data_IF_122688882824
#
_entry.id   IF_122688882824
#
_cell.length_a   1.000
_cell.length_b   1.000
_cell.length_c   1.000
_cell.angle_alpha   90.00
_cell.angle_beta   90.00
_cell.angle_gamma   90.00
#
_symmetry.space_group_name_H-M   'P 1'
#
loop_
_entity.id
_entity.type
_entity.pdbx_description
1 polymer ?
#
# COMPACT_ATOMS: atom_id res chain seq x y z
N UNK A 1 -3.82 21.64 51.83
CA UNK A 1 -2.70 22.72 50.87
C UNK A 1 -1.92 21.89 50.42
N UNK A 2 -1.38 20.48 50.90
CA UNK A 2 -0.09 19.32 50.60
C UNK A 2 -0.91 18.63 49.80
N UNK A 3 -1.88 18.28 49.43
CA UNK A 3 -2.39 17.60 47.61
C UNK A 3 -2.65 18.86 46.63
N UNK A 4 -2.74 19.75 46.75
CA UNK A 4 -1.86 20.41 45.43
C UNK A 4 -1.01 20.45 45.05
N UNK A 5 0.10 20.45 45.71
CA UNK A 5 1.97 20.79 45.62
C UNK A 5 1.93 19.34 45.36
N UNK A 6 1.44 18.32 45.88
CA UNK A 6 2.06 16.94 45.13
C UNK A 6 1.24 16.86 43.49
N UNK A 7 0.19 17.01 43.24
CA UNK A 7 -0.60 16.96 42.10
C UNK A 7 0.17 17.70 40.87
N UNK A 8 0.40 19.34 41.30
CA UNK A 8 1.89 19.89 40.39
C UNK A 8 3.15 19.43 40.37
N UNK A 9 3.79 18.66 40.86
CA UNK A 9 4.98 17.79 40.84
C UNK A 9 4.78 16.25 39.95
N UNK A 10 3.72 16.09 40.04
CA UNK A 10 3.65 15.40 39.31
C UNK A 10 3.55 15.50 37.75
N UNK A 11 2.75 16.87 37.75
CA UNK A 11 2.43 17.24 36.34
C UNK A 11 4.39 17.76 36.10
N UNK A 12 4.64 18.06 36.74
CA UNK A 12 5.81 18.37 36.07
C UNK A 12 7.10 17.87 36.06
N UNK A 13 6.95 16.33 36.64
CA UNK A 13 7.74 15.56 36.12
C UNK A 13 7.26 14.86 34.80
N UNK A 14 6.09 14.54 34.44
CA UNK A 14 5.34 14.38 33.19
C UNK A 14 5.79 15.03 32.05
N UNK A 15 5.48 16.50 32.09
CA UNK A 15 6.00 17.29 31.19
C UNK A 15 7.45 17.49 30.74
N UNK A 16 8.22 17.07 31.99
CA UNK A 16 9.76 17.07 31.70
C UNK A 16 9.81 15.82 30.88
N UNK A 17 9.16 14.61 31.24
CA UNK A 17 9.50 13.72 30.20
C UNK A 17 8.97 13.68 29.12
N UNK A 18 8.09 14.42 28.44
CA UNK A 18 7.56 15.00 27.39
C UNK A 18 8.42 16.05 26.68
N UNK A 19 8.97 16.70 27.24
CA UNK A 19 10.23 17.74 26.66
C UNK A 19 11.02 17.15 27.07
N UNK A 20 11.82 15.89 27.13
CA UNK A 20 13.26 15.27 26.55
C UNK A 20 12.36 14.50 25.43
N UNK A 21 11.37 13.88 25.19
CA UNK A 21 10.99 13.60 24.33
C UNK A 21 11.22 13.90 22.90
N UNK A 22 10.84 15.06 23.00
CA UNK A 22 10.40 15.90 21.96
C UNK A 22 11.27 16.71 20.89
N UNK A 23 12.26 16.43 21.99
CA UNK A 23 13.91 17.34 21.62
C UNK A 23 14.70 15.60 20.98
N UNK A 24 14.39 14.81 21.06
CA UNK A 24 15.60 13.74 20.26
C UNK A 24 14.28 13.05 19.08
N UNK A 25 13.28 13.53 18.45
CA UNK A 25 12.73 13.53 17.58
C UNK A 25 12.58 14.44 16.19
N UNK A 26 13.57 15.46 16.68
CA UNK A 26 14.01 16.39 15.71
C UNK A 26 15.64 16.55 15.14
N UNK A 27 15.86 15.32 16.09
CA UNK A 27 17.51 15.25 14.99
C UNK A 27 17.24 14.52 12.94
N UNK A 28 17.67 15.01 12.57
CA UNK A 28 17.34 15.21 11.20
C UNK A 28 18.16 13.90 10.62
N UNK A 29 18.83 12.45 11.76
CA UNK A 29 18.96 11.57 10.51
C UNK A 29 18.21 9.94 11.18
N UNK A 30 16.71 10.34 11.64
CA UNK A 30 16.09 9.05 11.95
C UNK A 30 14.95 9.54 10.95
N UNK A 31 15.13 8.93 9.84
CA UNK A 31 13.47 8.87 8.97
C UNK A 31 13.59 7.27 8.67
N UNK A 32 11.68 7.14 9.48
CA UNK A 32 11.50 6.20 8.84
C UNK A 32 11.81 4.62 9.88
N UNK A 33 12.74 4.27 10.48
CA UNK A 33 12.63 3.53 11.70
C UNK A 33 12.03 3.72 12.65
N UNK A 34 11.11 4.95 13.02
CA UNK A 34 10.66 5.56 14.01
C UNK A 34 9.29 5.79 14.34
N UNK A 35 8.80 5.09 12.87
CA UNK A 35 7.42 5.41 13.10
C UNK A 35 6.33 4.54 14.28
N UNK A 36 6.91 3.26 14.29
CA UNK A 36 6.44 2.68 16.32
C UNK A 36 7.54 2.39 16.98
N UNK A 37 7.60 4.15 17.30
CA UNK A 37 7.93 3.68 19.01
C UNK A 37 6.90 3.93 19.53
N UNK A 38 5.71 2.39 19.62
CA UNK A 38 5.29 1.96 20.76
C UNK A 38 5.85 2.03 21.96
N UNK A 39 5.62 3.08 22.91
CA UNK A 39 6.19 2.62 24.50
C UNK A 39 4.64 1.95 24.65
N UNK A 40 5.20 0.23 25.39
CA UNK A 40 3.95 -0.64 25.80
C UNK A 40 3.28 0.76 26.76
N UNK A 41 2.39 1.28 26.57
CA UNK A 41 1.68 2.12 27.41
C UNK A 41 0.41 0.76 28.03
N UNK A 42 0.07 0.86 29.06
CA UNK A 42 -1.05 -0.46 29.33
C UNK A 42 -2.01 0.18 28.40
N UNK A 43 -2.40 -1.17 27.16
CA UNK A 43 -3.73 -1.16 27.17
C UNK A 43 -4.94 -0.95 27.31
N UNK A 44 -4.99 -0.58 28.77
CA UNK A 44 -5.97 -0.47 29.31
C UNK A 44 -6.12 1.87 29.13
N UNK A 45 -5.10 1.90 29.14
CA UNK A 45 -5.26 3.79 29.03
C UNK A 45 -5.19 4.11 27.84
N UNK A 46 -4.99 3.63 26.68
CA UNK A 46 -4.74 4.08 25.17
C UNK A 46 -6.42 3.98 24.91
N UNK A 47 -7.75 3.40 25.20
CA UNK A 47 -8.68 3.41 24.76
C UNK A 47 -9.79 4.73 25.30
N UNK A 48 -9.12 5.51 26.66
CA UNK A 48 -9.10 6.43 26.79
C UNK A 48 -9.19 7.98 25.68
N UNK A 49 -7.52 7.84 25.51
CA UNK A 49 -7.14 9.29 25.16
C UNK A 49 -6.27 8.68 23.92
N UNK A 50 -6.88 8.33 22.90
CA UNK A 50 -5.55 7.66 21.42
C UNK A 50 -4.55 8.91 21.03
N UNK A 51 -3.37 8.57 21.23
CA UNK A 51 -2.31 10.09 20.38
C UNK A 51 -2.15 9.33 19.50
N UNK A 52 -2.29 9.72 18.49
CA UNK A 52 -1.46 10.13 16.94
C UNK A 52 -1.11 11.11 15.79
N UNK A 53 -0.59 11.07 14.87
CA UNK A 53 -0.78 12.22 13.93
C UNK A 53 -1.21 11.63 12.90
N UNK A 54 -1.62 12.81 11.29
CA UNK A 54 -2.02 12.25 10.49
C UNK A 54 -1.43 13.17 9.72
N UNK A 55 -0.80 12.39 8.66
CA UNK A 55 -0.08 13.10 7.19
C UNK A 55 -0.69 12.35 5.87
N UNK A 56 -1.17 13.24 4.91
CA UNK A 56 -1.40 12.83 3.78
C UNK A 56 -1.87 14.24 3.07
N UNK A 57 -0.49 14.41 2.51
CA UNK A 57 -0.63 15.97 1.76
C UNK A 57 -0.63 15.89 0.49
N UNK A 58 -1.39 15.09 -0.25
CA UNK A 58 -1.73 14.65 -1.55
C UNK A 58 -2.95 15.44 -1.73
N UNK A 59 -3.13 16.26 -2.75
CA UNK A 59 -4.41 16.63 -3.53
C UNK A 59 -5.13 15.62 -4.24
N UNK A 60 -6.35 15.11 -4.14
CA UNK A 60 -7.23 13.62 -4.38
C UNK A 60 -8.11 15.06 -5.26
N UNK A 61 -8.17 14.49 -6.61
CA UNK A 61 -9.84 14.31 -7.76
C UNK A 61 -9.89 13.31 -7.72
N UNK A 62 -11.59 13.17 -7.23
CA UNK A 62 -11.84 11.60 -7.74
C UNK A 62 -13.24 11.75 -7.91
N UNK A 63 -13.47 10.79 -9.14
CA UNK A 63 -14.60 10.90 -10.40
C UNK A 63 -14.42 10.73 -11.39
N UNK A 64 -15.54 10.53 -12.28
CA UNK A 64 -15.49 10.19 -13.71
C UNK A 64 -15.56 11.19 -14.37
N UNK A 65 -14.80 11.51 -15.67
CA UNK A 65 -14.36 12.14 -16.53
C UNK A 65 -13.06 13.05 -15.94
N UNK A 66 -13.19 13.03 -14.64
CA UNK A 66 -12.22 13.92 -13.79
C UNK A 66 -10.80 14.42 -14.57
N UNK A 67 -10.15 13.17 -15.00
CA UNK A 67 -8.92 12.77 -15.74
C UNK A 67 -8.63 14.97 -16.38
N UNK A 68 -9.62 15.26 -17.14
CA UNK A 68 -10.17 15.82 -17.84
C UNK A 68 -9.59 17.50 -17.02
N UNK A 69 -9.84 17.75 -15.49
CA UNK A 69 -9.57 18.49 -14.85
C UNK A 69 -7.68 18.65 -14.49
N UNK A 70 -7.00 17.93 -15.52
CA UNK A 70 -5.15 17.65 -15.40
C UNK A 70 -4.77 18.88 -16.18
N UNK A 71 -5.81 19.49 -17.10
CA UNK A 71 -5.38 20.80 -17.74
C UNK A 71 -5.28 21.83 -18.04
N UNK A 72 -6.17 22.12 -16.18
CA UNK A 72 -6.25 23.31 -15.67
C UNK A 72 -5.85 23.36 -14.28
N UNK A 73 -5.26 22.19 -13.71
CA UNK A 73 -4.55 22.20 -12.41
C UNK A 73 -3.30 23.12 -12.49
N UNK A 74 -2.80 23.51 -11.08
CA UNK A 74 -1.66 24.19 -11.57
C UNK A 74 -1.08 23.07 -10.91
N UNK A 75 0.09 22.75 -12.17
CA UNK A 75 0.96 21.65 -11.90
C UNK A 75 2.58 21.94 -11.44
N UNK A 76 3.28 21.27 -11.41
CA UNK A 76 4.88 21.96 -10.15
C UNK A 76 5.73 22.01 -11.38
N UNK A 77 5.25 21.84 -12.92
CA UNK A 77 6.81 22.15 -13.58
C UNK A 77 6.44 22.28 -15.12
N UNK A 78 6.98 22.55 -16.02
CA UNK A 78 6.75 22.68 -17.39
C UNK A 78 7.03 21.33 -18.42
N UNK A 79 7.79 20.22 -17.74
CA UNK A 79 8.34 19.05 -18.54
C UNK A 79 7.89 18.18 -17.28
N UNK A 80 7.43 17.05 -17.93
CA UNK A 80 6.88 15.61 -17.15
C UNK A 80 7.94 14.59 -17.98
N UNK A 81 8.14 13.67 -17.28
CA UNK A 81 8.43 11.99 -17.58
C UNK A 81 7.07 11.47 -16.92
N UNK A 82 6.87 10.60 -18.12
CA UNK A 82 5.06 10.08 -18.19
C UNK A 82 5.49 8.46 -17.77
N UNK A 83 5.24 8.10 -16.93
CA UNK A 83 5.67 6.67 -16.53
C UNK A 83 4.64 5.44 -16.71
N UNK A 84 4.53 4.77 -17.82
CA UNK A 84 3.47 3.38 -17.84
C UNK A 84 4.91 2.24 -17.57
N UNK A 85 3.10 0.96 -18.16
CA UNK A 85 3.93 -0.22 -18.37
C UNK A 85 4.52 -0.52 -19.71
N UNK A 86 4.96 -1.85 -19.47
CA UNK A 86 5.63 -2.13 -20.93
C UNK A 86 4.36 -2.86 -21.77
N UNK A 87 3.25 -3.02 -20.54
CA UNK A 87 2.05 -3.18 -21.60
C UNK A 87 1.32 -2.60 -22.86
N UNK A 88 0.92 -3.11 -23.39
CA UNK A 88 -0.19 -2.32 -24.45
C UNK A 88 -1.66 -1.44 -23.90
N UNK A 89 -1.54 -1.77 -22.86
CA UNK A 89 -3.04 -1.47 -22.05
C UNK A 89 -3.09 -0.12 -22.13
N UNK A 90 -1.91 0.43 -21.80
CA UNK A 90 -2.20 2.21 -21.92
C UNK A 90 -2.29 3.28 -23.31
N UNK A 91 -1.62 2.05 -24.23
CA UNK A 91 -1.79 3.09 -25.57
C UNK A 91 -3.14 2.24 -26.35
N UNK A 92 -3.54 0.87 -26.19
CA UNK A 92 -4.83 0.51 -26.87
C UNK A 92 -5.92 1.21 -26.24
N UNK A 93 -6.16 1.43 -25.04
CA UNK A 93 -7.62 1.67 -24.86
C UNK A 93 -7.05 3.74 -24.50
N UNK A 94 -6.40 4.03 -25.22
CA UNK A 94 -6.34 5.61 -25.57
C UNK A 94 -5.58 6.55 -24.23
N UNK A 95 -5.34 5.70 -22.91
CA UNK A 95 -5.45 6.67 -21.79
C UNK A 95 -3.87 7.14 -21.78
N UNK A 96 -3.00 6.90 -22.31
CA UNK A 96 -1.86 7.56 -22.67
C UNK A 96 -2.49 8.89 -23.82
N UNK A 97 -2.63 8.42 -24.36
CA UNK A 97 -3.16 9.84 -25.38
C UNK A 97 -4.19 10.84 -24.80
N UNK A 98 -4.79 10.41 -23.51
CA UNK A 98 -6.07 11.48 -23.17
C UNK A 98 -4.59 12.47 -22.31
N UNK A 99 -4.23 11.54 -21.46
CA UNK A 99 -3.43 12.39 -20.35
C UNK A 99 -1.88 13.37 -21.00
N UNK A 100 -1.94 12.76 -22.14
CA UNK A 100 -0.90 13.39 -22.83
C UNK A 100 -1.32 15.01 -23.45
N UNK A 101 -2.60 14.86 -23.98
CA UNK A 101 -3.26 16.10 -24.41
C UNK A 101 -3.67 16.68 -23.71
N UNK A 102 -4.53 16.19 -22.19
CA UNK A 102 -4.19 17.48 -20.88
C UNK A 102 -3.09 18.10 -20.69
N UNK A 103 -2.02 16.92 -20.68
CA UNK A 103 -0.77 17.82 -20.44
C UNK A 103 -0.40 19.16 -21.12
N UNK A 104 -0.56 18.61 -22.42
CA UNK A 104 0.09 19.77 -23.36
C UNK A 104 -0.99 20.83 -23.68
N UNK A 105 -1.91 20.83 -23.18
CA UNK A 105 -3.29 21.91 -22.94
C UNK A 105 -2.53 22.77 -21.35
N UNK A 106 -2.34 22.09 -21.02
CA UNK A 106 -1.88 22.62 -20.18
C UNK A 106 -0.19 23.43 -19.59
N UNK A 107 0.09 23.09 -21.43
CA UNK A 107 1.66 24.19 -21.47
C UNK A 107 2.78 23.56 -21.04
N UNK A 108 2.89 21.84 -21.20
CA UNK A 108 3.51 20.59 -20.57
C UNK A 108 3.99 19.91 -21.22
N UNK A 109 5.69 19.88 -21.86
CA UNK A 109 6.00 19.12 -22.44
C UNK A 109 6.41 17.55 -21.86
N UNK A 110 6.58 16.79 -22.72
CA UNK A 110 6.32 15.17 -21.43
C UNK A 110 7.37 14.22 -22.71
N UNK A 111 7.69 13.87 -21.99
CA UNK A 111 9.02 12.72 -21.92
C UNK A 111 8.42 11.21 -21.59
N UNK A 112 8.02 10.18 -21.96
CA UNK A 112 7.03 9.13 -21.80
C UNK A 112 8.77 7.63 -21.68
N UNK A 113 8.57 7.06 -20.48
CA UNK A 113 8.97 5.94 -20.23
C UNK A 113 8.00 4.77 -20.13
N UNK A 114 8.21 3.86 -20.60
CA UNK A 114 7.14 2.77 -21.31
C UNK A 114 7.84 1.37 -21.09
N UNK A 115 8.82 1.18 -20.09
CA UNK A 115 9.48 0.17 -19.99
C UNK A 115 8.87 -1.37 -18.39
N UNK A 116 8.01 -0.55 -17.66
CA UNK A 116 7.86 -0.77 -16.34
C UNK A 116 6.92 -1.99 -16.51
N UNK A 117 7.55 -3.30 -15.64
CA UNK A 117 7.36 -4.48 -15.56
C UNK A 117 6.10 -4.72 -14.34
N UNK A 118 4.88 -5.76 -14.06
CA UNK A 118 4.14 -5.90 -13.13
C UNK A 118 4.64 -5.69 -12.43
N UNK A 119 5.87 -6.48 -11.90
CA UNK A 119 7.02 -6.72 -10.15
C UNK A 119 7.85 -5.66 -10.89
N UNK A 120 7.61 -3.92 -10.77
CA UNK A 120 9.03 -3.33 -11.28
C UNK A 120 10.46 -3.68 -10.39
N UNK A 121 11.37 -3.68 -11.32
CA UNK A 121 12.66 -3.55 -10.97
C UNK A 121 13.53 -2.62 -11.02
N UNK A 122 14.32 -2.59 -10.18
CA UNK A 122 15.74 -1.45 -9.98
C UNK A 122 15.81 -0.82 -11.21
N UNK A 123 16.36 -2.15 -12.14
CA UNK A 123 17.23 -1.38 -13.36
C UNK A 123 16.36 -0.25 -13.83
N UNK A 124 14.69 -0.36 -14.72
CA UNK A 124 13.69 0.19 -14.86
C UNK A 124 14.08 1.93 -14.32
N UNK A 125 13.88 1.73 -13.15
CA UNK A 125 14.08 3.04 -11.95
C UNK A 125 15.59 3.93 -12.71
N UNK A 126 16.49 2.90 -12.66
CA UNK A 126 17.88 3.71 -12.87
C UNK A 126 17.97 4.37 -13.82
N UNK A 127 17.77 3.31 -15.02
CA UNK A 127 17.61 4.05 -16.24
C UNK A 127 16.60 5.37 -16.41
N UNK A 128 14.90 4.90 -16.00
CA UNK A 128 13.90 6.03 -16.17
C UNK A 128 14.56 7.32 -15.57
N UNK A 129 15.52 7.17 -14.22
CA UNK A 129 15.72 8.40 -13.83
C UNK A 129 16.85 9.41 -14.70
N UNK A 130 18.22 8.46 -14.61
CA UNK A 130 19.45 8.90 -15.38
C UNK A 130 17.99 9.91 -16.97
N UNK A 131 17.43 9.15 -17.76
CA UNK A 131 16.58 9.81 -18.94
C UNK A 131 15.77 10.62 -18.01
N UNK A 132 15.47 10.92 -17.21
CA UNK A 132 14.59 12.09 -15.97
C UNK A 132 15.66 13.31 -16.23
N UNK A 133 16.91 12.99 -15.84
CA UNK A 133 18.24 14.29 -15.71
C UNK A 133 18.38 14.64 -16.63
N UNK A 134 18.42 13.84 -17.87
CA UNK A 134 19.33 14.03 -18.76
C UNK A 134 18.04 15.29 -19.73
N UNK A 135 16.45 14.62 -19.57
CA UNK A 135 15.78 15.66 -20.52
C UNK A 135 15.04 16.64 -19.30
N UNK A 136 16.14 16.85 -18.57
CA UNK A 136 15.55 17.93 -17.50
C UNK A 136 13.80 18.09 -17.16
N UNK A 137 13.81 16.38 -16.79
CA UNK A 137 11.99 16.85 -16.23
C UNK A 137 11.85 17.27 -14.94
N UNK A 138 10.57 18.55 -15.09
CA UNK A 138 10.43 19.01 -13.70
C UNK A 138 9.84 18.19 -13.02
N UNK A 139 9.41 17.04 -12.75
CA UNK A 139 8.42 16.48 -11.81
C UNK A 139 7.87 14.75 -13.11
N UNK A 140 7.54 14.11 -12.03
CA UNK A 140 6.81 12.69 -12.22
C UNK A 140 5.33 12.10 -12.59
N UNK A 141 4.70 11.60 -13.77
CA UNK A 141 3.43 11.36 -13.93
C UNK A 141 3.65 10.20 -13.85
N UNK A 142 2.96 9.16 -12.53
CA UNK A 142 2.78 7.74 -13.07
C UNK A 142 1.28 7.52 -13.65
N UNK A 143 0.61 7.28 -14.57
CA UNK A 143 0.20 6.52 -15.23
C UNK A 143 -0.04 4.67 -15.34
N UNK A 144 -0.88 3.97 -14.73
CA UNK A 144 -1.04 2.84 -15.10
C UNK A 144 -1.59 2.67 -13.23
N UNK A 145 -0.97 1.13 -13.16
CA UNK A 145 -1.33 0.46 -11.92
C UNK A 145 -0.37 0.65 -10.97
N UNK A 146 -0.33 -0.12 -9.88
CA UNK A 146 0.76 0.60 -8.60
C UNK A 146 2.02 0.74 -9.02
N UNK A 147 2.40 -0.48 -9.56
CA UNK A 147 3.98 -0.48 -10.35
C UNK A 147 4.48 0.26 -11.08
N UNK A 148 3.34 1.11 -12.00
CA UNK A 148 3.67 2.54 -12.73
C UNK A 148 4.25 3.63 -11.70
N UNK A 149 3.14 3.78 -10.47
CA UNK A 149 3.54 4.55 -10.04
C UNK A 149 4.35 4.30 -8.61
N UNK A 150 4.29 3.66 -8.14
CA UNK A 150 5.65 2.98 -7.68
C UNK A 150 6.88 3.35 -7.97
N UNK A 151 7.02 3.04 -9.22
CA UNK A 151 8.29 3.31 -10.19
C UNK A 151 8.29 4.63 -10.35
N UNK A 152 7.30 5.56 -10.47
CA UNK A 152 7.25 6.63 -10.67
C UNK A 152 7.74 7.82 -9.53
N UNK A 153 7.23 7.06 -8.41
CA UNK A 153 7.89 7.77 -6.57
C UNK A 153 9.48 7.42 -6.88
N UNK A 154 9.90 6.14 -7.12
CA UNK A 154 10.79 6.04 -6.93
C UNK A 154 12.18 6.23 -8.25
N UNK A 155 11.90 7.22 -8.99
CA UNK A 155 12.45 7.64 -10.27
C UNK A 155 12.41 9.28 -9.64
N UNK A 156 11.17 9.42 -9.35
CA UNK A 156 11.56 10.93 -8.45
C UNK A 156 12.54 11.54 -7.38
N UNK A 157 12.68 10.10 -6.35
CA UNK A 157 14.12 9.96 -5.93
C UNK A 157 15.23 10.11 -6.36
N UNK A 158 14.93 9.01 -7.46
CA UNK A 158 16.59 8.94 -8.01
C UNK A 158 17.08 10.22 -9.36
N UNK A 159 15.84 10.52 -9.82
CA UNK A 159 16.35 12.12 -10.27
C UNK A 159 17.00 13.15 -9.58
N UNK A 160 17.00 12.93 -7.85
CA UNK A 160 17.16 14.21 -7.10
C UNK A 160 18.97 13.17 -6.60
N UNK A 161 18.81 12.06 -6.15
CA UNK A 161 19.77 11.67 -5.46
C UNK A 161 20.85 10.83 -6.36
N UNK A 162 22.32 10.49 -5.75
CA UNK A 162 23.28 9.59 -6.52
C UNK A 162 23.28 8.71 -6.14
N UNK A 163 23.93 8.00 -6.52
CA UNK A 163 24.36 6.41 -6.16
C UNK A 163 23.45 5.14 -6.93
N UNK A 164 23.02 4.24 -5.83
CA UNK A 164 22.26 3.28 -6.33
C UNK A 164 20.97 3.32 -5.80
N UNK A 165 19.53 2.85 -6.06
CA UNK A 165 18.62 2.83 -5.49
C UNK A 165 18.22 2.03 -4.23
N UNK A 166 18.94 0.97 -4.41
CA UNK A 166 19.21 0.37 -3.16
C UNK A 166 19.93 0.73 -2.05
N UNK A 167 20.71 1.35 -2.34
CA UNK A 167 21.15 2.71 -0.87
C UNK A 167 20.48 3.12 -0.16
N UNK A 168 19.14 3.34 -0.41
CA UNK A 168 18.00 4.23 -0.16
C UNK A 168 16.57 3.28 0.61
N UNK A 169 16.82 2.06 0.13
CA UNK A 169 15.95 1.00 0.12
C UNK A 169 16.48 0.58 1.72
N UNK A 170 15.47 0.41 2.56
CA UNK A 170 15.32 -0.15 4.22
C UNK A 170 15.16 -1.60 4.23
N UNK A 171 15.98 -2.84 4.78
CA UNK A 171 15.64 -3.82 4.26
C UNK A 171 16.81 -4.79 3.68
N UNK A 172 16.43 -5.97 4.24
CA UNK A 172 17.24 -6.59 3.18
C UNK A 172 18.88 -6.56 2.70
N UNK A 173 19.36 -6.16 1.87
CA UNK A 173 20.51 -5.61 1.26
C UNK A 173 20.62 -4.51 1.36
N UNK A 174 19.45 -3.45 1.48
CA UNK A 174 19.06 -2.09 1.15
C UNK A 174 20.42 -1.30 2.13
N UNK A 175 20.56 -0.01 2.22
CA UNK A 175 21.51 0.65 3.19
C UNK A 175 20.68 1.52 4.06
N UNK A 176 19.08 1.87 3.73
CA UNK A 176 18.82 2.84 4.46
C UNK A 176 19.64 4.20 4.35
N UNK A 177 19.91 4.85 3.39
CA UNK A 177 20.56 6.48 3.42
C UNK A 177 19.24 7.31 3.15
N UNK A 178 19.44 8.03 3.88
CA UNK A 178 18.45 9.25 3.77
C UNK A 178 18.64 9.84 2.72
N UNK A 179 16.86 10.08 2.05
CA UNK A 179 16.65 10.98 0.79
C UNK A 179 16.32 12.21 1.60
N UNK A 180 17.01 12.83 0.22
CA UNK A 180 16.99 15.00 1.11
C UNK A 180 16.14 15.71 0.09
N UNK A 181 15.75 14.94 -0.95
CA UNK A 181 15.09 15.52 -2.55
C UNK A 181 14.15 14.38 -3.21
N UNK A 182 13.12 14.95 -4.01
CA UNK A 182 12.74 14.10 -4.83
C UNK A 182 11.82 14.80 -5.86
N UNK A 183 11.83 14.84 -6.97
CA UNK A 183 11.36 15.36 -7.63
C UNK A 183 9.58 15.41 -7.86
N UNK A 184 8.30 16.31 -7.52
CA UNK A 184 7.12 16.29 -7.83
C UNK A 184 6.30 14.81 -8.53
N UNK A 185 5.27 14.48 -8.10
CA UNK A 185 5.34 13.33 -8.42
C UNK A 185 3.36 13.57 -8.80
N UNK A 186 3.10 13.58 -9.68
CA UNK A 186 1.50 12.97 -10.00
C UNK A 186 1.09 11.52 -10.24
N UNK A 187 -0.14 11.22 -9.56
CA UNK A 187 -0.25 9.79 -9.85
C UNK A 187 -1.50 9.85 -10.27
N UNK A 188 -1.97 9.00 -11.82
CA UNK A 188 -3.06 8.62 -12.23
C UNK A 188 -3.57 7.01 -12.15
N UNK A 189 -3.90 6.26 -11.40
CA UNK A 189 -4.21 4.56 -11.41
C UNK A 189 -4.75 4.77 -12.53
N UNK A 190 -5.00 3.53 -12.47
CA UNK A 190 -5.76 2.86 -13.89
C UNK A 190 -6.39 1.53 -13.31
N UNK A 191 -5.62 1.34 -11.98
CA UNK A 191 -6.42 0.00 -11.20
C UNK A 191 -6.77 0.45 -10.04
N UNK A 192 -7.58 -0.45 -9.53
CA UNK A 192 -7.95 -0.43 -7.93
C UNK A 192 -7.98 -0.90 -7.34
N UNK A 193 -6.66 -1.28 -6.15
CA UNK A 193 -5.57 -1.97 -5.76
C UNK A 193 -4.37 -1.90 -4.42
N UNK A 194 -3.93 -0.98 -5.09
CA UNK A 194 -3.04 -0.39 -4.35
C UNK A 194 -3.15 0.46 -3.34
N UNK A 195 -3.84 1.57 -3.92
CA UNK A 195 -4.21 2.59 -3.33
C UNK A 195 -2.90 3.78 -3.29
N UNK A 196 -1.85 3.21 -4.10
CA UNK A 196 -0.65 3.70 -3.97
C UNK A 196 -0.67 5.38 -4.29
N UNK A 197 -1.94 5.99 -4.68
CA UNK A 197 -1.98 7.11 -5.02
C UNK A 197 -1.87 8.23 -3.78
N UNK A 198 -2.82 7.77 -2.43
CA UNK A 198 -2.67 8.19 -1.24
C UNK A 198 -1.70 8.20 -0.46
N UNK A 199 -0.99 7.25 -0.83
CA UNK A 199 0.89 6.75 0.36
C UNK A 199 1.62 7.21 0.02
N UNK A 200 3.09 6.75 1.01
CA UNK A 200 4.54 7.07 0.75
C UNK A 200 5.26 5.80 -0.36
N UNK A 201 4.44 4.82 0.27
CA UNK A 201 5.25 3.47 -0.39
C UNK A 201 5.27 3.38 -1.78
N UNK A 202 6.33 2.64 -2.26
CA UNK A 202 6.78 2.17 -2.98
C UNK A 202 7.41 1.16 -3.03
N UNK A 203 6.88 0.09 -4.05
CA UNK A 203 7.51 -1.49 -3.78
C UNK A 203 8.33 -1.59 -4.95
N UNK A 204 9.55 -2.42 -5.09
CA UNK A 204 10.68 -2.40 -6.25
C UNK A 204 11.35 -3.76 -5.84
N UNK A 205 11.13 -4.69 -7.17
CA UNK A 205 12.42 -5.89 -6.96
C UNK A 205 13.84 -5.15 -7.25
N UNK A 206 14.45 -6.18 -6.56
CA UNK A 206 16.06 -6.24 -6.57
C UNK A 206 16.09 -7.52 -7.23
N UNK A 207 16.21 -8.01 -8.55
CA UNK A 207 16.07 -9.31 -9.18
C UNK A 207 17.43 -10.16 -8.52
N UNK A 208 18.38 -9.50 -8.66
CA UNK A 208 19.51 -10.18 -8.62
C UNK A 208 19.87 -10.71 -6.66
N UNK A 209 19.21 -9.63 -5.79
CA UNK A 209 18.97 -10.01 -4.17
C UNK A 209 18.21 -10.72 -4.42
N UNK A 210 16.92 -10.94 -5.38
CA UNK A 210 15.86 -11.81 -5.03
C UNK A 210 14.61 -10.81 -3.86
N UNK A 211 14.95 -9.69 -3.95
CA UNK A 211 14.54 -9.08 -2.57
C UNK A 211 12.91 -7.98 -3.25
N UNK A 212 11.49 -8.01 -2.90
CA UNK A 212 10.93 -7.04 -3.57
C UNK A 212 10.48 -6.45 -2.00
N UNK A 213 10.88 -5.04 -1.91
CA UNK A 213 10.86 -4.31 -0.71
C UNK A 213 9.99 -3.45 -0.96
N UNK A 214 8.96 -2.65 -0.14
CA UNK A 214 8.08 -1.56 0.08
C UNK A 214 9.29 -0.82 0.86
N UNK A 215 9.44 0.65 0.45
CA UNK A 215 9.78 1.89 1.22
C UNK A 215 9.27 3.17 0.93
N UNK A 216 9.41 4.16 2.08
CA UNK A 216 8.45 5.31 1.66
C UNK A 216 9.21 6.59 3.02
N UNK A 217 8.41 7.66 2.25
CA UNK A 217 8.92 8.82 2.80
C UNK A 217 8.27 10.00 2.91
N UNK A 218 8.54 11.24 3.31
CA UNK A 218 6.85 12.17 3.02
C UNK A 218 7.16 13.06 1.81
N UNK A 219 8.59 12.55 1.22
CA UNK A 219 8.72 13.04 -0.46
C UNK A 219 8.33 12.03 -1.68
N UNK A 220 8.23 10.53 -0.78
CA UNK A 220 7.35 9.99 -1.90
C UNK A 220 5.95 10.09 -2.24
N UNK A 221 4.90 11.00 -1.47
CA UNK A 221 3.60 11.01 -1.79
C UNK A 221 3.37 11.89 -2.65
N UNK A 222 2.42 11.39 -3.88
CA UNK A 222 1.97 12.17 -4.81
C UNK A 222 1.76 13.54 -4.31
N UNK A 223 1.92 14.60 -4.78
CA UNK A 223 2.01 15.83 -4.60
C UNK A 223 0.24 15.92 -5.04
N UNK A 224 -0.27 15.53 -6.33
CA UNK A 224 -1.26 15.50 -6.95
C UNK A 224 -2.11 13.92 -7.53
N UNK A 225 -3.26 13.38 -7.62
CA UNK A 225 -3.98 11.93 -7.45
C UNK A 225 -5.04 12.55 -8.06
N UNK A 226 -5.24 11.55 -9.24
CA UNK A 226 -6.30 11.94 -10.16
C UNK A 226 -6.91 10.86 -10.23
N UNK A 227 -8.18 10.03 -9.40
CA UNK A 227 -8.73 9.02 -9.90
C UNK A 227 -9.99 9.05 -10.51
N UNK A 228 -9.30 8.58 -11.80
CA UNK A 228 -11.10 8.46 -12.59
C UNK A 228 -10.94 7.13 -13.10
N UNK A 229 -12.24 7.19 -12.19
CA UNK A 229 -13.30 5.52 -12.90
C UNK A 229 -13.37 5.02 -14.03
N UNK A 230 -13.35 6.03 -15.07
CA UNK A 230 -13.29 5.54 -16.78
C UNK A 230 -12.09 5.16 -16.86
N UNK A 231 -10.89 5.13 -16.46
CA UNK A 231 -9.27 4.59 -17.02
C UNK A 231 -9.69 2.81 -16.26
N UNK A 232 -10.46 2.66 -15.59
CA UNK A 232 -10.27 1.44 -14.87
C UNK A 232 -11.72 0.31 -15.45
N UNK A 233 -12.15 0.77 -16.38
CA UNK A 233 -13.39 -0.50 -17.48
C UNK A 233 -12.66 -1.49 -17.68
N UNK A 234 -11.64 -0.90 -18.81
CA UNK A 234 -10.48 -1.85 -19.16
C UNK A 234 -10.11 -3.21 -19.10
N UNK A 235 -10.45 -3.33 -17.27
CA UNK A 235 -9.65 -3.97 -16.26
C UNK A 235 -10.37 -5.26 -16.46
N UNK A 236 -9.52 -6.57 -17.37
CA UNK A 236 -10.48 -7.66 -16.95
C UNK A 236 -10.10 -8.48 -15.93
N UNK A 237 -11.39 -9.36 -15.23
CA UNK A 237 -11.83 -9.85 -14.46
C UNK A 237 -11.23 -10.33 -13.62
N UNK A 238 -10.26 -10.87 -13.83
CA UNK A 238 -9.45 -11.64 -13.13
C UNK A 238 -8.55 -10.54 -12.35
N UNK A 239 -7.97 -9.58 -12.97
CA UNK A 239 -7.38 -8.72 -12.30
C UNK A 239 -7.93 -7.83 -11.94
N UNK A 240 -9.09 -7.42 -12.03
CA UNK A 240 -10.21 -7.07 -11.23
C UNK A 240 -10.41 -7.59 -9.49
N UNK A 241 -9.95 -9.00 -9.86
CA UNK A 241 -10.54 -9.46 -8.35
C UNK A 241 -9.32 -9.51 -7.63
N UNK A 242 -8.21 -9.81 -8.35
CA UNK A 242 -6.88 -9.28 -7.37
C UNK A 242 -6.65 -8.02 -6.68
N UNK A 243 -6.92 -7.40 -7.13
CA UNK A 243 -6.33 -5.62 -7.33
C UNK A 243 -7.82 -5.55 -6.06
N UNK A 244 -8.76 -5.91 -6.06
CA UNK A 244 -9.41 -5.38 -5.07
C UNK A 244 -9.45 -6.09 -3.78
N UNK A 245 -8.89 -7.44 -4.36
CA UNK A 245 -8.29 -8.12 -2.87
C UNK A 245 -7.73 -7.53 -2.42
N UNK A 246 -6.27 -6.99 -3.05
CA UNK A 246 -5.48 -6.57 -2.57
C UNK A 246 -5.62 -5.31 -1.55
N UNK A 247 -6.82 -4.21 -2.28
CA UNK A 247 -7.78 -3.30 -1.55
C UNK A 247 -7.55 -3.41 -0.14
N UNK A 248 -8.44 -4.91 -0.15
CA UNK A 248 -9.50 -5.44 0.90
C UNK A 248 -8.41 -5.66 2.01
N UNK A 249 -7.31 -6.41 1.96
CA UNK A 249 -5.83 -6.76 3.33
C UNK A 249 -5.18 -5.68 3.48
N UNK A 250 -5.41 -4.53 2.12
CA UNK A 250 -4.34 -3.07 3.06
C UNK A 250 -5.56 -2.78 4.28
N UNK A 251 -6.70 -2.48 3.59
CA UNK A 251 -7.95 -2.18 4.77
C UNK A 251 -7.87 -3.14 5.97
N UNK A 252 -8.05 -4.57 5.50
CA UNK A 252 -8.30 -5.68 6.89
C UNK A 252 -7.10 -5.50 7.21
N UNK A 253 -5.27 -5.80 7.32
CA UNK A 253 -4.48 -5.60 7.82
C UNK A 253 -4.22 -4.11 8.47
N UNK A 254 -4.26 -3.25 8.15
CA UNK A 254 -4.11 -2.12 9.28
C UNK A 254 -5.42 -1.67 9.67
N UNK A 255 -6.75 -2.58 9.90
CA UNK A 255 -7.53 -2.13 10.84
C UNK A 255 -7.28 -3.62 11.77
N UNK A 256 -6.65 -4.43 11.50
CA UNK A 256 -6.14 -5.57 13.16
C UNK A 256 -4.54 -4.99 13.29
N UNK A 257 -4.40 -4.00 12.37
CA UNK A 257 -2.66 -3.90 12.77
C UNK A 257 -2.31 -3.50 14.18
N UNK A 258 -1.62 -3.63 15.26
CA UNK A 258 -1.52 -3.00 16.78
C UNK A 258 -1.08 -1.56 16.62
N UNK A 259 -0.62 -0.78 15.57
CA UNK A 259 -0.76 0.33 15.26
C UNK A 259 -2.11 1.10 14.18
N UNK A 260 -3.10 0.55 14.44
CA UNK A 260 -4.16 0.95 14.22
C UNK A 260 -4.64 2.05 14.94
N UNK A 261 -5.51 3.22 13.95
CA UNK A 261 -5.93 4.26 15.06
C UNK A 261 -7.55 4.48 14.64
N UNK A 262 -7.92 5.50 15.49
CA UNK A 262 -9.60 5.88 14.86
C UNK A 262 -9.30 6.19 14.07
N UNK A 263 -8.92 7.20 12.85
CA UNK A 263 -9.37 7.55 11.66
C UNK A 263 -8.36 6.25 10.68
N UNK A 264 -7.52 5.46 11.17
CA UNK A 264 -7.42 4.54 10.09
C UNK A 264 -8.05 3.35 9.95
N UNK A 265 -9.13 3.26 11.17
CA UNK A 265 -10.37 2.20 11.83
C UNK A 265 -11.65 2.66 10.64
N UNK A 266 -12.07 4.21 10.74
CA UNK A 266 -12.82 5.02 9.49
C UNK A 266 -12.40 4.76 8.32
N UNK A 267 -11.49 4.63 7.77
CA UNK A 267 -11.00 4.70 6.14
C UNK A 267 -11.07 2.71 6.04
N UNK A 268 -10.70 1.91 6.87
CA UNK A 268 -10.17 0.38 6.92
C UNK A 268 -11.75 0.06 6.66
N UNK A 269 -12.46 0.50 7.30
CA UNK A 269 -14.04 -0.09 7.84
C UNK A 269 -15.24 -0.13 6.41
N UNK A 270 -15.02 1.37 5.83
CA UNK A 270 -15.72 1.70 4.69
C UNK A 270 -14.78 1.16 3.57
N UNK A 271 -13.69 0.98 3.62
CA UNK A 271 -12.65 0.13 1.92
C UNK A 271 -13.49 -1.15 2.24
N UNK A 272 -13.50 -1.80 3.37
CA UNK A 272 -13.61 -3.63 3.77
C UNK A 272 -15.14 -3.53 2.88
N UNK A 273 -16.56 -2.65 3.47
CA UNK A 273 -17.75 -3.11 3.17
C UNK A 273 -18.21 -2.29 1.77
N UNK A 274 -17.18 -1.21 1.32
CA UNK A 274 -17.27 -1.09 -0.17
C UNK A 274 -16.96 -2.28 -0.99
N UNK A 275 -15.82 -3.12 -0.93
CA UNK A 275 -15.11 -3.74 -1.43
C UNK A 275 -16.35 -5.18 -1.47
N UNK A 276 -16.63 -5.70 -0.01
CA UNK A 276 -16.97 -6.84 0.24
C UNK A 276 -18.67 -6.26 -0.99
N UNK A 277 -19.50 -5.25 -1.47
CA UNK A 277 -20.75 -5.50 -1.92
C UNK A 277 -20.30 -4.83 -3.04
N UNK A 278 -19.30 -4.68 -3.62
CA UNK A 278 -18.98 -4.03 -5.27
C UNK A 278 -18.06 -5.16 -6.10
N UNK A 279 -16.78 -5.66 -5.48
CA UNK A 279 -15.82 -5.64 -6.02
C UNK A 279 -16.44 -7.25 -6.69
N UNK A 280 -17.62 -8.00 -6.27
CA UNK A 280 -18.63 -8.92 -7.34
C UNK A 280 -18.61 -8.63 -7.97
N UNK A 281 -19.99 -7.44 -8.06
CA UNK A 281 -20.47 -6.91 -9.60
C UNK A 281 -19.07 -6.39 -10.02
N UNK A 282 -18.40 -5.43 -10.09
CA UNK A 282 -17.59 -5.27 -10.51
C UNK A 282 -16.48 -6.10 -11.74
N UNK A 283 -16.15 -7.65 -11.05
CA UNK A 283 -16.14 -8.85 -11.34
C UNK A 283 -16.91 -9.43 -12.94
N UNK A 284 -17.86 -9.09 -12.42
CA UNK A 284 -18.81 -10.12 -13.03
C UNK A 284 -19.27 -9.24 -14.02
N UNK A 285 -19.19 -7.83 -14.38
CA UNK A 285 -19.53 -6.60 -15.05
C UNK A 285 -18.42 -5.76 -14.97
N UNK A 286 -17.26 -5.93 -15.56
CA UNK A 286 -16.17 -4.82 -16.11
C UNK A 286 -16.87 -3.26 -16.26
N UNK A 287 -17.90 -3.03 -17.10
CA UNK A 287 -18.43 -1.90 -17.95
C UNK A 287 -19.05 -1.64 -16.32
N UNK A 288 -19.88 -1.98 -15.56
CA UNK A 288 -20.67 -1.24 -14.52
C UNK A 288 -19.42 0.29 -13.74
N UNK A 289 -19.92 0.94 -14.13
CA UNK A 289 -19.17 2.13 -14.11
C UNK A 289 -19.70 2.57 -12.67
N UNK A 290 -20.69 2.28 -12.04
CA UNK A 290 -20.92 2.49 -10.48
C UNK A 290 -20.19 1.68 -9.55
N UNK A 291 -20.13 0.36 -10.07
CA UNK A 291 -19.21 -0.68 -9.12
C UNK A 291 -17.80 0.05 -9.35
N UNK A 292 -16.95 0.27 -10.67
CA UNK A 292 -15.85 0.32 -10.57
C UNK A 292 -15.69 1.85 -9.96
N UNK A 293 -16.32 2.81 -9.61
CA UNK A 293 -16.43 3.48 -9.28
C UNK A 293 -16.29 3.57 -7.35
N UNK A 294 -16.86 2.60 -6.99
CA UNK A 294 -17.13 2.23 -5.65
C UNK A 294 -16.09 1.46 -5.26
N UNK A 295 -15.21 0.59 -5.86
CA UNK A 295 -14.26 -0.52 -6.38
C UNK A 295 -12.68 1.05 -6.35
N UNK A 296 -13.23 1.49 -6.91
CA UNK A 296 -11.98 2.71 -7.21
C UNK A 296 -11.31 3.52 -5.66
N UNK A 297 -13.19 4.20 -5.18
CA UNK A 297 -12.85 4.54 -3.80
C UNK A 297 -12.30 4.34 -2.80
N UNK A 298 -12.26 2.69 -2.80
CA UNK A 298 -12.34 1.58 -1.24
C UNK A 298 -10.94 1.41 -1.65
N UNK A 299 -10.37 1.51 -2.73
CA UNK A 299 -9.02 1.60 -3.23
C UNK A 299 -8.09 2.96 -2.32
N UNK A 300 -8.92 3.74 -2.86
CA UNK A 300 -7.95 5.11 -2.17
C UNK A 300 -8.38 5.31 -0.65
N UNK A 301 -9.01 4.55 -0.11
CA UNK A 301 -9.45 4.54 1.65
C UNK A 301 -8.34 3.60 1.58
N UNK A 302 -8.05 2.35 1.02
CA UNK A 302 -7.02 1.88 1.66
C UNK A 302 -5.90 1.94 1.73
N UNK A 303 -5.49 2.93 0.44
CA UNK A 303 -3.92 4.02 0.52
C UNK A 303 -3.81 4.67 1.95
N UNK A 304 -5.52 5.50 2.55
CA UNK A 304 -5.18 6.18 3.58
C UNK A 304 -5.37 5.46 5.10
N UNK A 305 -5.18 3.81 4.50
CA UNK A 305 -5.07 3.28 5.75
C UNK A 305 -3.55 3.03 5.76
N UNK A 306 -3.40 2.80 4.96
CA UNK A 306 -1.30 2.45 4.86
C UNK A 306 -0.71 3.96 5.13
N UNK A 307 -1.48 4.48 4.89
CA UNK A 307 -0.97 5.89 5.37
C UNK A 307 -1.10 6.27 6.86
N UNK A 308 -1.70 5.83 7.41
CA UNK A 308 -2.39 6.36 8.95
C UNK A 308 -2.40 4.83 9.93
N UNK A 309 -1.91 3.91 9.32
CA UNK A 309 -2.19 2.28 9.74
C UNK A 309 -0.68 1.64 8.97
N UNK A 310 -0.55 0.52 8.69
CA UNK A 310 0.09 -0.72 7.76
C UNK A 310 -0.48 -1.34 7.27
N UNK A 311 0.38 -2.32 6.62
CA UNK A 311 0.14 -3.79 6.22
C UNK A 311 0.83 -4.54 7.51
N UNK A 312 0.61 -5.52 7.57
CA UNK A 312 1.22 -6.45 8.57
C UNK A 312 2.00 -7.55 8.11
N UNK A 313 2.34 -8.72 8.51
CA UNK A 313 2.91 -10.08 7.60
C UNK A 313 2.89 -10.43 6.86
N UNK A 314 1.17 -10.83 6.63
CA UNK A 314 0.50 -11.42 5.13
C UNK A 314 1.14 -10.90 3.94
N UNK A 315 0.78 -9.61 3.85
CA UNK A 315 1.87 -8.79 2.54
C UNK A 315 3.62 -9.00 2.70
N UNK A 316 4.62 -9.09 3.81
CA UNK A 316 5.96 -9.34 3.73
C UNK A 316 6.16 -10.90 3.15
N UNK A 317 4.98 -11.79 3.88
CA UNK A 317 5.04 -13.54 2.98
C UNK A 317 5.12 -13.48 1.14
N UNK A 318 4.06 -12.44 0.87
CA UNK A 318 3.59 -12.50 -0.53
C UNK A 318 4.30 -11.44 -1.49
N UNK A 319 5.53 -10.50 -0.70
CA UNK A 319 6.71 -9.83 -1.03
C UNK A 319 7.60 -11.36 -1.14
N UNK A 320 7.72 -11.90 0.13
CA UNK A 320 8.90 -13.18 -0.04
C UNK A 320 8.77 -13.72 -1.44
N UNK A 321 7.15 -14.47 -1.35
CA UNK A 321 7.08 -15.17 -2.49
C UNK A 321 7.20 -14.48 -4.04
N UNK A 322 6.45 -13.44 -3.65
CA UNK A 322 6.56 -12.52 -5.33
C UNK A 322 8.09 -12.84 -5.80
N UNK A 323 8.78 -12.06 -5.00
CA UNK A 323 10.67 -12.18 -5.08
C UNK A 323 11.23 -13.58 -5.91
N UNK A 324 10.77 -14.59 -5.36
CA UNK A 324 10.87 -15.82 -5.94
C UNK A 324 10.42 -15.98 -6.75
N UNK A 325 8.99 -15.95 -7.31
CA UNK A 325 8.44 -16.43 -8.40
C UNK A 325 8.01 -15.31 -8.76
N UNK A 326 8.07 -14.42 -9.42
CA UNK A 326 8.04 -13.11 -10.23
C UNK A 326 6.51 -13.27 -10.89
N UNK A 327 5.79 -14.21 -11.64
CA UNK A 327 4.99 -14.61 -12.30
C UNK A 327 3.60 -14.66 -11.40
N UNK A 328 3.84 -14.37 -9.71
CA UNK A 328 2.84 -14.63 -8.86
C UNK A 328 2.01 -13.63 -9.07
N UNK A 329 0.74 -13.23 -9.71
CA UNK A 329 0.20 -11.66 -8.91
C UNK A 329 0.12 -11.65 -7.95
N UNK A 330 0.58 -10.24 -7.58
CA UNK A 330 0.81 -10.33 -5.79
C UNK A 330 -0.78 -10.23 -4.86
N UNK A 331 -1.94 -9.79 -5.76
CA UNK A 331 -3.23 -10.20 -4.86
C UNK A 331 -3.28 -11.59 -4.80
N UNK A 332 -2.91 -12.24 -5.86
CA UNK A 332 -3.65 -13.86 -5.74
C UNK A 332 -2.63 -14.50 -4.91
N UNK A 333 -1.41 -14.05 -4.33
CA UNK A 333 -0.68 -14.26 -3.38
C UNK A 333 -1.03 -13.96 -2.47
N UNK A 334 -2.09 -12.77 -1.81
CA UNK A 334 -2.08 -12.69 -0.66
C UNK A 334 -3.71 -13.39 -0.55
N UNK A 335 -4.28 -13.71 -1.80
CA UNK A 335 -5.95 -14.38 -1.72
C UNK A 335 -5.34 -15.98 -0.96
N UNK A 336 -4.42 -16.49 -1.73
CA UNK A 336 -3.84 -17.82 -0.78
C UNK A 336 -3.40 -18.12 0.14
N UNK A 337 -3.12 -16.77 1.15
CA UNK A 337 -2.12 -16.82 2.03
C UNK A 337 -3.66 -16.18 3.53
N UNK A 338 -4.58 -15.60 3.16
CA UNK A 338 -5.29 -14.90 3.44
C UNK A 338 -6.22 -15.58 4.63
N UNK A 339 -6.78 -16.97 3.89
CA UNK A 339 -7.85 -17.27 5.56
C UNK A 339 -6.67 -17.97 6.21
N UNK A 340 -5.71 -18.99 6.24
CA UNK A 340 -5.24 -19.05 7.07
C UNK A 340 -4.21 -18.00 8.10
N UNK A 341 -3.69 -16.98 7.16
CA UNK A 341 -3.70 -15.45 8.20
C UNK A 341 -4.69 -15.38 9.22
N UNK A 342 -5.63 -15.27 8.52
CA UNK A 342 -6.56 -14.46 9.37
C UNK A 342 -7.20 -15.46 10.39
N UNK A 343 -7.39 -16.50 10.25
CA UNK A 343 -7.55 -17.92 10.87
C UNK A 343 -6.34 -17.42 12.52
N UNK A 344 -5.28 -17.39 11.89
CA UNK A 344 -3.79 -17.57 13.06
C UNK A 344 -4.71 -16.35 13.71
N UNK A 345 -5.07 -15.04 13.69
CA UNK A 345 -5.02 -14.26 14.52
C UNK A 345 -6.64 -14.21 15.33
N UNK A 346 -7.22 -14.99 14.95
CA UNK A 346 -8.89 -14.83 15.17
C UNK A 346 -9.17 -14.85 16.38
N UNK A 347 -8.86 -15.32 17.66
CA UNK A 347 -8.85 -15.04 18.80
C UNK A 347 -8.26 -13.60 19.50
N UNK A 348 -7.09 -13.44 18.75
CA UNK A 348 -6.73 -11.91 19.68
C UNK A 348 -7.32 -11.26 18.97
N UNK A 349 -7.81 -11.16 17.74
CA UNK A 349 -8.63 -9.82 17.65
C UNK A 349 -10.21 -10.00 17.10
N UNK A 350 -10.36 -10.79 17.85
CA UNK A 350 -12.37 -11.55 17.91
C UNK A 350 -13.14 -9.81 18.34
N UNK A 351 -12.77 -8.87 18.68
CA UNK A 351 -14.25 -7.71 18.24
C UNK A 351 -13.55 -6.89 16.86
N UNK A 352 -12.79 -6.90 16.47
CA UNK A 352 -12.43 -6.60 15.03
C UNK A 352 -12.99 -6.96 14.24
N UNK A 353 -12.41 -8.11 14.30
CA UNK A 353 -13.21 -9.49 13.33
C UNK A 353 -14.49 -9.53 13.33
N UNK A 354 -15.60 -9.66 14.39
CA UNK A 354 -17.14 -9.03 14.52
C UNK A 354 -17.05 -7.69 13.81
N UNK A 355 -16.32 -6.68 13.97
CA UNK A 355 -16.72 -5.62 13.49
C UNK A 355 -16.76 -5.45 12.23
N UNK A 356 -15.31 -6.01 11.36
CA UNK A 356 -15.29 -6.36 10.05
C UNK A 356 -16.45 -7.07 9.17
N UNK A 357 -17.01 -8.22 9.74
CA UNK A 357 -18.23 -9.28 9.39
C UNK A 357 -19.52 -8.20 9.28
N UNK A 358 -19.79 -7.30 10.14
CA UNK A 358 -20.74 -6.55 10.13
C UNK A 358 -21.34 -5.56 9.13
N UNK A 359 -19.79 -4.88 8.76
CA UNK A 359 -19.66 -4.25 8.07
C UNK A 359 -19.88 -5.09 6.58
N UNK A 360 -19.13 -5.48 6.10
CA UNK A 360 -19.19 -6.82 5.43
C UNK A 360 -20.67 -7.85 4.97
N UNK A 361 -21.45 -7.72 6.13
CA UNK A 361 -22.69 -8.46 5.60
C UNK A 361 -24.08 -8.03 5.66
N UNK A 362 -23.76 -6.53 6.39
CA UNK A 362 -24.89 -5.23 7.36
C UNK A 362 -25.57 -6.62 8.02
N UNK A 363 -25.20 -7.50 8.94
CA UNK A 363 -25.84 -8.15 10.20
C UNK A 363 -24.76 -8.40 11.14
N UNK A 364 -25.62 -8.51 12.23
CA UNK A 364 -24.59 -8.22 13.70
C UNK A 364 -23.94 -9.48 14.09
N UNK A 365 -22.79 -9.48 14.16
CA UNK A 365 -21.82 -10.50 14.37
C UNK A 365 -21.49 -10.78 15.61
N UNK A 366 -21.47 -11.86 15.72
CA UNK A 366 -21.41 -12.61 17.49
C UNK A 366 -19.93 -13.93 17.84
N UNK A 367 -19.39 -13.65 17.02
CA UNK A 367 -18.33 -14.72 16.27
C UNK A 367 -17.05 -14.14 15.35
N UNK A 368 -15.58 -14.37 16.08
CA UNK A 368 -14.78 -13.67 14.98
C UNK A 368 -14.76 -14.51 13.85
N UNK A 369 -14.87 -15.80 13.50
CA UNK A 369 -15.24 -16.57 12.06
C UNK A 369 -16.52 -16.27 11.22
N UNK A 370 -17.12 -14.73 11.74
CA UNK A 370 -18.24 -14.64 10.65
C UNK A 370 -17.43 -13.88 9.91
N UNK A 371 -16.84 -13.40 10.20
CA UNK A 371 -15.27 -12.66 9.35
C UNK A 371 -15.05 -13.21 7.87
N UNK A 372 -14.30 -14.53 8.68
CA UNK A 372 -13.61 -15.58 7.47
C UNK A 372 -14.62 -16.33 6.69
N UNK A 373 -15.58 -16.94 7.28
CA UNK A 373 -16.95 -17.13 6.47
C UNK A 373 -17.56 -15.87 5.28
N UNK A 374 -17.49 -14.46 5.47
CA UNK A 374 -17.88 -13.57 4.90
C UNK A 374 -16.41 -13.46 3.90
N UNK A 375 -15.34 -13.57 3.84
CA UNK A 375 -13.73 -13.52 3.08
C UNK A 375 -13.97 -14.39 2.48
N UNK A 376 -14.21 -16.06 2.72
CA UNK A 376 -14.53 -16.88 1.95
C UNK A 376 -15.86 -16.95 1.02
N UNK A 377 -16.29 -15.95 1.36
CA UNK A 377 -17.93 -15.91 0.76
C UNK A 377 -17.70 -15.33 -0.38
N UNK A 378 -16.97 -13.99 -0.02
CA UNK A 378 -16.43 -12.96 -1.31
C UNK A 378 -15.48 -13.74 -2.68
N UNK A 379 -14.35 -14.39 -2.17
CA UNK A 379 -13.74 -15.15 -2.95
C UNK A 379 -14.48 -16.00 -3.49
N UNK A 380 -15.26 -16.74 -3.40
CA UNK A 380 -16.73 -17.23 -3.89
C UNK A 380 -17.01 -17.04 -4.75
N UNK A 381 -17.35 -15.83 -4.46
CA UNK A 381 -18.15 -14.92 -5.70
C UNK A 381 -16.70 -14.20 -6.80
N UNK A 382 -15.90 -13.77 -6.27
CA UNK A 382 -15.13 -13.04 -7.00
C UNK A 382 -14.61 -14.03 -7.95
N UNK A 383 -14.72 -16.17 -7.62
CA UNK A 383 -14.36 -16.66 -8.67
C UNK A 383 -12.47 -17.13 -8.74
N UNK A 384 -12.16 -16.77 -7.01
CA UNK A 384 -10.89 -16.88 -6.71
C UNK A 384 -9.95 -17.44 -5.52
N UNK A 385 -11.40 -18.26 -5.04
CA UNK A 385 -11.25 -19.18 -3.99
C UNK A 385 -10.68 -20.11 -4.01
N UNK A 386 -10.26 -21.19 -5.05
CA UNK A 386 -9.41 -21.75 -5.96
C UNK A 386 -7.97 -22.19 -6.08
N UNK A 387 -7.53 -20.76 -5.99
CA UNK A 387 -6.11 -20.34 -5.98
C UNK A 387 -4.79 -21.25 -5.36
N UNK A 388 -4.05 -21.73 -6.27
CA UNK A 388 -3.00 -22.70 -5.82
C UNK A 388 -1.88 -22.37 -6.13
N UNK A 389 -0.97 -22.06 -5.10
CA UNK A 389 0.35 -21.58 -5.03
C UNK A 389 1.11 -22.77 -5.66
N UNK A 390 0.71 -23.55 -5.78
CA UNK A 390 1.70 -24.92 -6.65
C UNK A 390 1.30 -23.95 -8.19
N UNK A 391 0.28 -23.95 -9.14
CA UNK A 391 0.41 -23.73 -9.80
C UNK A 391 1.41 -22.27 -10.60
N UNK A 392 2.28 -21.66 -9.62
CA UNK A 392 2.87 -20.23 -9.73
C UNK A 392 4.35 -20.78 -9.37
N UNK A 393 4.45 -22.56 -9.20
CA UNK A 393 5.90 -23.01 -8.65
C UNK A 393 6.22 -23.40 -7.44
N UNK A 394 5.59 -22.44 -6.91
CA UNK A 394 6.22 -22.38 -5.43
C UNK A 394 5.36 -24.01 -4.79
N UNK A 395 6.66 -24.57 -3.98
CA UNK A 395 6.60 -26.21 -3.32
C UNK A 395 7.31 -25.84 -2.40
N UNK A 396 6.60 -26.96 -1.60
CA UNK A 396 6.90 -26.39 0.46
C UNK A 396 8.38 -26.89 0.38
N UNK A 397 9.07 -27.04 -0.03
CA UNK A 397 10.43 -27.35 0.24
C UNK A 397 10.91 -25.43 0.25
N UNK A 398 10.49 -24.65 -0.48
CA UNK A 398 10.58 -23.48 -0.50
C UNK A 398 9.92 -22.38 0.53
N UNK A 399 9.17 -22.82 1.25
CA UNK A 399 8.75 -22.23 2.56
C UNK A 399 9.40 -21.57 4.04
N UNK A 400 10.97 -22.50 4.29
CA UNK A 400 11.38 -21.73 5.03
C UNK A 400 12.17 -20.96 4.71
N UNK A 401 12.35 -20.52 3.15
CA UNK A 401 13.61 -19.89 2.38
C UNK A 401 12.42 -18.58 1.87
N UNK A 402 11.41 -18.45 1.99
CA UNK A 402 10.31 -17.90 1.75
C UNK A 402 9.91 -16.77 3.45
N UNK A 403 10.19 -17.53 4.29
CA UNK A 403 9.68 -17.19 5.64
C UNK A 403 10.80 -16.03 6.40
N UNK A 404 12.28 -16.48 5.91
CA UNK A 404 13.53 -16.00 5.87
C UNK A 404 13.72 -14.64 5.17
N UNK A 405 13.34 -14.63 4.11
CA UNK A 405 13.53 -13.54 2.92
C UNK A 405 12.58 -12.64 3.66
N UNK A 406 11.25 -12.96 3.73
CA UNK A 406 10.22 -12.13 4.55
C UNK A 406 10.63 -11.34 6.14
N UNK A 407 11.25 -12.20 6.85
CA UNK A 407 11.74 -11.65 7.97
C UNK A 407 13.02 -10.40 8.06
N UNK A 408 14.30 -11.17 6.21
CA UNK A 408 14.78 -10.16 6.23
C UNK A 408 14.94 -8.53 6.05
N UNK A 409 13.90 -8.78 5.07
CA UNK A 409 13.09 -7.54 3.82
C UNK A 409 12.25 -6.77 4.23
N UNK A 410 11.82 -7.47 5.13
CA UNK A 410 10.13 -6.67 5.27
C UNK A 410 9.64 -7.21 6.94
N UNK A 411 10.85 -7.78 7.61
CA UNK A 411 10.62 -8.20 9.19
C UNK A 411 9.99 -6.71 10.13
N UNK A 412 9.69 -5.23 9.68
CA UNK A 412 9.51 -4.94 10.38
C UNK A 412 7.75 -4.74 10.43
N UNK A 413 7.12 -5.71 9.50
CA UNK A 413 6.03 -5.94 8.97
C UNK A 413 5.46 -6.76 10.45
N UNK A 414 5.91 -7.61 11.02
CA UNK A 414 5.62 -8.75 11.67
C UNK A 414 5.70 -8.02 12.87
N UNK A 415 6.34 -6.63 13.51
CA UNK A 415 6.14 -6.47 14.41
C UNK A 415 4.63 -5.32 14.61
N UNK A 416 3.81 -5.35 13.72
CA UNK A 416 2.50 -4.41 13.59
C UNK A 416 1.46 -5.67 14.14
N UNK A 417 2.18 -6.67 13.68
CA UNK A 417 1.04 -8.38 13.89
C UNK A 417 -0.17 -7.87 15.10
N UNK A 418 -1.00 -8.03 15.21
CA UNK A 418 -1.90 -8.48 16.96
C UNK A 418 -0.95 -9.16 17.97
N UNK A 419 -0.58 -9.94 17.53
CA UNK A 419 0.46 -10.74 18.32
C UNK A 419 1.75 -11.15 18.03
N UNK A 420 2.84 -11.12 18.32
CA UNK A 420 4.15 -11.84 17.57
C UNK A 420 4.13 -12.89 17.02
N UNK A 421 4.13 -13.38 16.48
CA UNK A 421 4.07 -14.29 15.21
C UNK A 421 5.26 -15.04 15.44
N UNK A 422 5.39 -16.35 15.40
CA UNK A 422 6.24 -17.80 15.24
C UNK A 422 6.69 -17.88 14.23
N UNK A 423 8.35 -18.33 14.11
CA UNK A 423 7.83 -19.11 12.88
C UNK A 423 7.22 -20.04 12.25
N UNK A 424 7.28 -21.17 13.90
CA UNK A 424 6.12 -22.13 13.46
C UNK A 424 4.56 -21.90 13.45
N UNK A 425 4.18 -20.55 13.68
CA UNK A 425 2.94 -20.26 12.82
C UNK A 425 3.15 -19.97 11.51
N UNK A 426 3.79 -19.19 11.25
CA UNK A 426 4.11 -19.04 9.76
C UNK A 426 4.31 -19.72 8.54
N UNK A 427 5.21 -21.13 9.33
CA UNK A 427 5.07 -22.39 8.52
C UNK A 427 3.81 -23.08 8.29
N UNK A 428 3.00 -23.10 9.09
CA UNK A 428 1.50 -23.40 9.60
C UNK A 428 0.61 -22.68 8.51
N UNK A 429 0.84 -21.56 8.19
CA UNK A 429 0.30 -20.52 6.96
C UNK A 429 0.72 -21.16 6.11
N UNK A 430 1.59 -20.83 5.52
CA UNK A 430 2.39 -21.25 4.40
C UNK A 430 1.84 -22.85 4.09
N UNK A 431 1.94 -23.82 5.09
CA UNK A 431 1.19 -25.07 4.79
C UNK A 431 -0.41 -25.13 4.57
N UNK A 432 -0.78 -24.44 5.18
CA UNK A 432 -2.46 -24.33 5.23
C UNK A 432 -2.84 -24.06 4.05
N UNK A 433 -2.33 -22.68 3.58
CA UNK A 433 -2.25 -21.95 2.33
C UNK A 433 -1.79 -22.69 0.70
N UNK A 434 -1.43 -23.86 0.71
CA UNK A 434 -0.89 -24.79 0.08
C UNK A 434 -1.69 -25.59 -0.30
N UNK A 435 -2.13 -25.13 -2.03
CA UNK A 435 -3.10 -26.22 -2.44
C UNK A 435 -2.37 -26.78 -4.13
#
# INVERSE_FOLDING_TARGET
SSAASDVYKRQKHTVRQYVKFNYLLFRPNYYFSTFVIIETLNTKDMKANPVFSLYIPTKLIFGCGEINKLSSEKLPGKKALVVISAGTSMRKYGYLQKVLAQLRLNHVETVVYDKILPNPIKEHVMEAAAICREERCDFVVGLGGGSSIDSAKSIAVMACNDGDYWDYVSGGTGKGRPISKALPIIAIPTTAGTGTEMDPWTVITHETAQEKIGFGCPLTYPTLSIVDPELMVSIPPELTAFQGFDAFFHAAEGFIANCATPISDLYALEAIRLLYKYLPVAVADGQNLKARAKVAWASTLAGMVESTSSCTSEHSLEHAMSAYYPQLPHGAGLIALSEAYFETFRHDCTKRYMKMAEVMTEKKSNRASDFIDALVTMQKECKVKDLKLSEYGIRPNDFPRILQNARDTMGGLFTLDPHPITDDEILNILEKSYR
#
